data_IF_876817330511
#
_entry.id   IF_876817330511
#
_cell.length_a   1.000
_cell.length_b   1.000
_cell.length_c   1.000
_cell.angle_alpha   90.00
_cell.angle_beta   90.00
_cell.angle_gamma   90.00
#
_symmetry.space_group_name_H-M   'P 1'
#
loop_
_entity.id
_entity.type
_entity.pdbx_description
1 polymer ?
#
# COMPACT_ATOMS: atom_id res chain seq x y z
N UNK A 1 -7.27 -2.02 -6.81
CA UNK A 1 -8.56 -2.53 -6.15
C UNK A 1 -8.87 -1.61 -5.48
N UNK A 2 -8.09 -1.37 -3.98
CA UNK A 2 -8.81 -0.29 -2.52
C UNK A 2 -8.31 0.78 -2.53
N UNK A 3 -7.31 1.29 -3.30
CA UNK A 3 -6.87 2.66 -3.72
C UNK A 3 -8.16 3.28 -4.28
N UNK A 4 -8.91 2.47 -5.19
CA UNK A 4 -10.19 3.71 -6.09
C UNK A 4 -10.72 3.52 -5.18
N UNK A 5 -11.21 3.04 -4.04
CA UNK A 5 -12.56 3.58 -3.33
C UNK A 5 -12.10 4.63 -2.73
N UNK A 6 -10.86 4.89 -2.16
CA UNK A 6 -10.32 6.26 -2.10
C UNK A 6 -10.81 7.36 -2.31
N UNK A 7 -10.76 7.25 -3.99
CA UNK A 7 -11.16 8.43 -5.15
C UNK A 7 -12.96 8.33 -5.06
N UNK A 8 -13.37 7.69 -4.83
CA UNK A 8 -14.88 7.55 -4.80
C UNK A 8 -15.75 9.22 -3.68
N UNK A 9 -17.10 9.74 -4.98
CA UNK A 9 -17.05 10.64 -4.01
C UNK A 9 -17.94 10.62 -2.95
N UNK A 10 -18.47 9.12 -3.39
CA UNK A 10 -19.57 8.55 -1.55
C UNK A 10 -18.26 8.60 -0.70
N UNK A 11 -19.51 9.43 0.50
CA UNK A 11 -18.42 9.37 1.74
C UNK A 11 -18.03 7.77 2.00
N UNK A 12 -19.43 6.90 2.09
CA UNK A 12 -19.46 5.62 2.70
C UNK A 12 -18.66 4.47 1.42
N UNK A 13 -18.52 4.59 0.63
CA UNK A 13 -17.50 3.93 -0.25
C UNK A 13 -16.34 4.65 0.20
N UNK A 14 -15.63 5.46 0.15
CA UNK A 14 -14.61 6.17 0.62
C UNK A 14 -14.08 5.68 2.24
N UNK A 15 -14.98 5.52 2.91
CA UNK A 15 -14.43 5.35 4.76
C UNK A 15 -14.07 3.89 4.31
N UNK A 16 -15.00 3.07 3.65
CA UNK A 16 -14.87 1.58 3.54
C UNK A 16 -13.70 1.47 3.38
N UNK A 17 -13.27 2.09 1.97
CA UNK A 17 -12.07 2.33 1.28
C UNK A 17 -10.98 2.19 2.34
N UNK A 18 -10.73 3.19 3.30
CA UNK A 18 -9.79 3.93 4.62
C UNK A 18 -10.00 2.42 5.49
N UNK A 19 -11.01 2.13 5.68
CA UNK A 19 -10.83 0.82 6.39
C UNK A 19 -10.44 -0.48 6.58
N UNK A 20 -10.64 -0.50 5.31
CA UNK A 20 -9.93 -1.86 5.19
C UNK A 20 -8.27 -1.65 4.32
N UNK A 21 -7.50 -1.11 3.96
CA UNK A 21 -6.03 -0.41 4.55
C UNK A 21 -5.28 -0.19 5.85
N UNK A 22 -6.20 0.13 7.12
CA UNK A 22 -5.81 0.04 8.93
C UNK A 22 -6.42 -1.26 8.81
N UNK A 23 -7.24 -2.14 7.78
CA UNK A 23 -6.89 -3.66 8.66
C UNK A 23 -6.23 -4.66 7.79
N UNK A 24 -6.03 -3.95 6.71
CA UNK A 24 -4.67 -4.49 6.14
C UNK A 24 -3.14 -4.19 6.91
N UNK A 25 -3.14 -3.28 7.21
CA UNK A 25 -1.50 -2.37 7.62
C UNK A 25 -1.20 -3.57 9.47
N UNK A 26 -2.70 -3.86 9.89
CA UNK A 26 -2.54 -4.62 10.91
C UNK A 26 -2.59 -6.04 11.14
N UNK A 27 -3.27 -6.69 10.02
CA UNK A 27 -2.47 -7.77 9.65
C UNK A 27 -0.94 -8.20 8.88
N UNK A 28 -0.84 -7.49 8.55
CA UNK A 28 0.96 -7.31 7.56
C UNK A 28 1.61 -7.17 9.06
N UNK A 29 1.40 -6.31 10.26
CA UNK A 29 1.97 -6.08 10.98
C UNK A 29 2.21 -7.94 11.88
N UNK A 30 1.22 -8.06 11.93
CA UNK A 30 1.10 -9.56 12.89
C UNK A 30 1.89 -11.11 11.78
N UNK A 31 1.69 -10.53 10.65
CA UNK A 31 2.44 -11.93 9.80
C UNK A 31 4.07 -11.67 9.88
N UNK A 32 4.83 -10.46 10.07
CA UNK A 32 6.01 -9.87 10.41
C UNK A 32 6.65 -10.48 11.01
N UNK A 33 5.91 -10.26 12.39
CA UNK A 33 6.46 -11.27 13.54
C UNK A 33 5.92 -12.52 13.62
N UNK A 34 5.13 -13.30 12.78
CA UNK A 34 5.00 -14.44 12.69
C UNK A 34 5.98 -15.13 11.74
N UNK A 35 6.66 -13.97 10.50
CA UNK A 35 7.98 -14.81 10.01
C UNK A 35 9.25 -14.63 10.57
N UNK A 36 9.35 -13.92 11.67
CA UNK A 36 10.30 -13.35 12.53
C UNK A 36 10.49 -14.59 13.31
N UNK A 37 9.72 -15.13 14.10
CA UNK A 37 9.65 -16.22 14.83
C UNK A 37 9.72 -17.25 14.55
N UNK A 38 8.97 -17.52 13.11
CA UNK A 38 9.42 -18.99 12.11
C UNK A 38 11.23 -18.88 11.69
N UNK A 39 11.53 -17.66 11.55
CA UNK A 39 13.00 -18.25 10.95
C UNK A 39 14.30 -18.17 12.61
N UNK A 40 13.77 -17.61 13.25
CA UNK A 40 14.62 -17.53 14.89
C UNK A 40 14.20 -19.66 14.96
N UNK A 41 13.46 -19.78 15.01
CA UNK A 41 13.09 -21.48 15.21
C UNK A 41 13.62 -22.40 14.08
N UNK A 42 13.57 -22.21 12.64
CA UNK A 42 14.15 -22.91 11.68
C UNK A 42 15.39 -23.02 11.64
N UNK A 43 16.57 -21.69 11.76
CA UNK A 43 17.39 -20.94 11.76
C UNK A 43 17.60 -20.49 10.06
N UNK A 44 16.53 -20.44 9.35
CA UNK A 44 16.37 -19.52 8.31
C UNK A 44 16.01 -18.67 8.22
N UNK A 45 16.63 -17.72 8.44
CA UNK A 45 16.34 -15.97 8.23
C UNK A 45 15.70 -15.88 7.21
N UNK A 46 14.81 -15.90 6.37
CA UNK A 46 14.36 -15.05 4.75
C UNK A 46 14.98 -13.77 5.70
N UNK A 47 16.08 -12.90 5.15
CA UNK A 47 16.59 -12.34 4.62
C UNK A 47 14.61 -11.35 4.33
N UNK A 48 14.49 -10.30 4.93
CA UNK A 48 13.53 -9.32 4.30
C UNK A 48 14.03 -9.06 3.16
N UNK A 49 13.64 -9.34 2.09
CA UNK A 49 14.28 -9.02 0.76
C UNK A 49 13.03 -8.24 1.02
N UNK A 50 13.56 -6.37 0.78
CA UNK A 50 13.24 -5.28 1.03
C UNK A 50 11.70 -5.14 0.16
N UNK A 51 10.85 -5.62 0.89
CA UNK A 51 9.44 -5.68 0.00
C UNK A 51 9.47 -4.12 -0.44
N UNK A 52 9.74 -4.25 -1.91
CA UNK A 52 9.51 -2.94 -2.06
C UNK A 52 8.47 -2.30 -2.10
N UNK A 53 8.63 -1.16 -1.51
CA UNK A 53 7.28 -0.75 -0.88
C UNK A 53 6.87 -0.30 -2.27
N UNK A 54 5.76 -0.35 -2.18
CA UNK A 54 5.44 -0.41 -3.81
C UNK A 54 4.62 1.59 -3.37
N UNK A 55 5.83 2.33 -3.64
CA UNK A 55 5.09 3.92 -3.59
C UNK A 55 4.78 3.94 -4.67
N UNK A 56 2.97 4.40 -4.61
CA UNK A 56 2.08 5.06 -5.75
C UNK A 56 2.58 6.48 -5.94
N UNK A 57 3.41 6.39 -7.21
CA UNK A 57 3.48 8.02 -7.78
C UNK A 57 2.54 8.55 -8.46
N UNK A 58 2.23 9.47 -8.21
CA UNK A 58 0.86 9.80 -8.80
C UNK A 58 1.73 10.60 -9.71
N UNK A 59 1.69 10.11 -10.76
CA UNK A 59 2.13 11.30 -12.53
C UNK A 59 1.18 12.17 -12.82
N UNK A 60 1.76 13.63 -12.43
CA UNK A 60 1.09 15.03 -12.64
C UNK A 60 0.99 14.92 -13.59
N UNK A 61 0.00 15.11 -14.90
CA UNK A 61 0.19 14.86 -16.54
C UNK A 61 0.18 17.00 -16.16
N UNK A 62 1.22 17.12 -17.14
CA UNK A 62 2.04 18.27 -17.06
C UNK A 62 1.02 18.83 -18.53
N UNK A 63 -0.08 19.49 -18.19
CA UNK A 63 -0.72 20.14 -19.63
C UNK A 63 0.24 21.28 -20.15
N UNK A 64 0.98 21.71 -21.32
CA UNK A 64 1.65 22.12 -21.76
C UNK A 64 0.68 22.77 -22.89
N UNK A 65 0.47 23.73 -22.25
CA UNK A 65 -0.49 24.91 -23.13
C UNK A 65 0.49 25.16 -24.35
N UNK A 66 0.00 24.95 -26.02
CA UNK A 66 1.16 25.57 -26.46
C UNK A 66 0.83 27.15 -26.74
N UNK A 67 2.18 27.55 -26.41
CA UNK A 67 2.19 29.10 -26.37
C UNK A 67 2.65 29.22 -28.00
N UNK A 68 1.54 29.99 -28.90
CA UNK A 68 2.24 30.33 -29.93
C UNK A 68 1.01 30.04 -30.97
N UNK A 69 -0.07 30.78 -31.36
CA UNK A 69 -0.77 30.97 -32.56
C UNK A 69 -1.75 32.00 -32.64
#
# INVERSE_FOLDING_TARGET
MSFELLRSEDEVTRNAGRRMIDRMATISSGLDEHWRLIGDLTGVHLAQEQVEIVTEIQLQRKVVTPIGG
#
